data_IF_672189952867
#
_entry.id   IF_672189952867
#
_cell.length_a   1.000
_cell.length_b   1.000
_cell.length_c   1.000
_cell.angle_alpha   90.00
_cell.angle_beta   90.00
_cell.angle_gamma   90.00
#
_symmetry.space_group_name_H-M   'P 1'
#
loop_
_entity.id
_entity.type
_entity.pdbx_description
1 polymer ?
#
# COMPACT_ATOMS: atom_id res chain seq x y z
N UNK A 1 28.99 59.94 2.69
CA UNK A 1 28.85 59.68 3.69
C UNK A 1 30.05 58.43 3.82
N UNK A 2 30.13 58.60 5.17
CA UNK A 2 31.67 57.59 5.97
C UNK A 2 31.18 55.94 5.86
N UNK A 3 32.08 55.29 5.48
CA UNK A 3 32.47 53.63 5.10
C UNK A 3 31.31 52.94 6.20
N UNK A 4 31.98 53.75 7.12
CA UNK A 4 31.39 52.60 8.82
C UNK A 4 29.59 52.70 8.53
N UNK A 5 29.36 54.10 8.17
CA UNK A 5 27.89 54.13 8.36
C UNK A 5 26.49 53.75 7.19
N UNK A 6 27.59 52.80 5.70
CA UNK A 6 27.08 52.13 4.84
C UNK A 6 26.92 50.65 5.20
N UNK A 7 28.32 50.34 6.11
CA UNK A 7 28.14 48.32 6.72
C UNK A 7 27.50 48.72 7.82
N UNK A 8 26.87 49.23 8.63
CA UNK A 8 26.16 49.07 9.40
C UNK A 8 23.86 49.46 9.11
N UNK A 9 24.47 49.59 7.58
CA UNK A 9 22.76 49.64 7.07
C UNK A 9 22.84 48.63 6.12
N UNK A 10 23.24 48.14 5.92
CA UNK A 10 23.59 46.90 4.94
C UNK A 10 23.70 45.65 5.71
N UNK A 11 23.94 44.92 7.53
CA UNK A 11 23.88 44.66 8.26
C UNK A 11 22.50 44.83 8.84
N UNK A 12 22.30 45.53 9.31
CA UNK A 12 20.57 45.92 9.43
C UNK A 12 19.73 45.62 8.80
N UNK A 13 19.88 46.03 7.70
CA UNK A 13 18.81 45.22 6.59
C UNK A 13 18.47 43.77 6.08
N UNK A 14 20.07 43.41 6.25
CA UNK A 14 20.10 41.91 5.69
C UNK A 14 19.68 40.97 7.21
N UNK A 15 20.28 41.32 8.15
CA UNK A 15 19.57 40.62 9.74
C UNK A 15 17.76 41.00 9.11
N UNK A 16 17.37 41.97 9.04
CA UNK A 16 15.53 41.88 9.26
C UNK A 16 15.45 41.22 8.05
N UNK A 17 15.92 40.79 7.16
CA UNK A 17 15.26 40.01 5.73
C UNK A 17 14.89 38.54 6.12
N UNK A 18 16.50 38.31 6.99
CA UNK A 18 16.66 36.76 7.28
C UNK A 18 15.89 36.75 8.59
N UNK A 19 15.12 37.53 9.45
CA UNK A 19 14.51 37.27 10.52
C UNK A 19 13.25 36.99 9.79
N UNK A 20 12.76 37.72 8.97
CA UNK A 20 11.54 37.83 7.99
C UNK A 20 11.08 36.65 7.27
N UNK A 21 12.02 35.92 6.74
CA UNK A 21 11.86 34.79 6.40
C UNK A 21 12.29 33.34 7.12
N UNK A 22 12.86 33.98 8.58
CA UNK A 22 12.60 32.48 8.76
C UNK A 22 11.19 32.63 10.05
N UNK A 23 10.58 33.96 10.23
CA UNK A 23 9.14 33.50 11.06
C UNK A 23 8.25 33.45 9.63
N UNK A 24 8.60 33.88 8.12
CA UNK A 24 7.49 33.45 7.57
C UNK A 24 7.49 32.13 7.16
N UNK A 25 8.77 31.31 7.61
CA UNK A 25 8.93 29.72 7.48
C UNK A 25 8.53 29.41 8.38
N UNK A 26 8.36 29.62 9.82
CA UNK A 26 8.14 28.99 11.11
C UNK A 26 6.49 29.19 10.71
N UNK A 27 5.87 30.31 10.64
CA UNK A 27 4.32 30.36 10.39
C UNK A 27 3.88 29.66 9.29
N UNK A 28 4.41 29.23 8.50
CA UNK A 28 4.33 28.80 7.26
C UNK A 28 4.05 26.93 7.55
N UNK A 29 4.97 26.48 8.27
CA UNK A 29 5.26 25.70 8.95
C UNK A 29 3.97 25.22 10.09
N UNK A 30 3.89 26.41 10.94
CA UNK A 30 2.97 26.34 11.73
C UNK A 30 0.99 26.27 11.63
N UNK A 31 0.51 26.74 10.46
CA UNK A 31 -0.43 26.78 9.43
C UNK A 31 -0.44 25.23 8.65
N UNK A 32 0.73 25.01 8.03
CA UNK A 32 1.13 23.79 7.43
C UNK A 32 0.26 22.62 8.12
N UNK A 33 0.81 22.69 9.09
CA UNK A 33 0.70 21.58 10.67
C UNK A 33 -0.66 22.13 11.08
N UNK A 34 -0.91 22.83 11.64
CA UNK A 34 -2.33 22.68 11.61
C UNK A 34 -3.56 22.51 10.69
N UNK A 35 -3.40 23.00 9.71
CA UNK A 35 -3.89 22.52 8.35
C UNK A 35 -4.38 21.23 8.65
N UNK A 36 -3.11 20.29 8.09
CA UNK A 36 -2.76 19.01 8.44
C UNK A 36 -3.31 18.60 9.41
N UNK A 37 -2.94 19.09 10.71
CA UNK A 37 -4.49 18.21 11.78
C UNK A 37 -5.32 18.54 11.70
N UNK A 38 -5.67 19.74 11.39
CA UNK A 38 -7.53 20.19 11.24
C UNK A 38 -7.81 18.50 10.07
N UNK A 39 -7.21 18.92 9.11
CA UNK A 39 -7.48 17.74 7.83
C UNK A 39 -7.31 16.12 8.41
N UNK A 40 -6.59 15.94 9.39
CA UNK A 40 -6.92 14.20 10.18
C UNK A 40 -8.17 14.37 10.97
N UNK A 41 -7.99 15.37 11.87
CA UNK A 41 -9.06 15.24 12.46
C UNK A 41 -10.47 14.94 11.92
N UNK A 42 -10.57 15.85 10.79
CA UNK A 42 -11.99 15.77 10.29
C UNK A 42 -12.26 14.50 9.16
N UNK A 43 -10.66 13.70 8.93
CA UNK A 43 -10.63 12.67 8.34
C UNK A 43 -10.84 11.23 9.26
N UNK A 44 -10.29 11.45 10.21
CA UNK A 44 -10.76 10.44 11.52
C UNK A 44 -12.31 10.75 11.90
N UNK A 45 -12.70 11.96 12.20
CA UNK A 45 -14.46 11.61 12.32
C UNK A 45 -14.87 11.24 11.01
N UNK A 46 -14.69 11.49 9.83
CA UNK A 46 -15.45 11.34 8.87
C UNK A 46 -15.04 9.03 8.42
N UNK A 47 -14.36 8.98 8.85
CA UNK A 47 -13.75 7.04 8.93
C UNK A 47 -14.56 6.63 10.15
N UNK A 48 -14.81 7.67 11.11
CA UNK A 48 -15.84 6.94 12.67
C UNK A 48 -16.80 7.23 11.96
N UNK A 49 -17.34 7.87 11.42
CA UNK A 49 -19.18 7.78 10.53
C UNK A 49 -19.17 6.11 9.73
N UNK A 50 -18.06 5.89 9.19
CA UNK A 50 -17.75 4.21 8.50
C UNK A 50 -18.64 3.62 9.20
N UNK A 51 -19.45 2.84 9.37
CA UNK A 51 -20.07 1.46 10.08
C UNK A 51 -20.03 0.88 9.13
N UNK A 52 -18.63 -0.47 8.65
CA UNK A 52 -18.97 -1.29 8.10
C UNK A 52 -18.48 -2.47 8.99
N UNK A 53 -18.81 -3.87 8.28
CA UNK A 53 -18.47 -4.89 8.94
C UNK A 53 -17.91 -5.76 7.74
N UNK A 54 -16.35 -6.43 8.47
CA UNK A 54 -15.61 -7.15 7.22
C UNK A 54 -16.06 -8.77 7.80
N UNK A 55 -15.82 -9.34 6.70
CA UNK A 55 -15.57 -10.99 6.54
C UNK A 55 -14.11 -11.22 6.34
N UNK A 56 -13.27 -12.34 7.06
CA UNK A 56 -12.15 -12.54 6.65
C UNK A 56 -11.94 -13.66 5.27
N UNK A 57 -12.13 -13.44 3.90
CA UNK A 57 -11.72 -14.93 3.70
C UNK A 57 -11.08 -15.85 4.12
N UNK A 58 -11.04 -17.45 4.12
CA UNK A 58 -10.46 -18.23 4.78
C UNK A 58 -9.07 -18.85 3.86
N UNK A 59 -8.23 -17.83 3.91
CA UNK A 59 -7.09 -17.93 3.03
C UNK A 59 -6.03 -17.79 4.48
N UNK A 60 -5.17 -19.09 3.95
CA UNK A 60 -4.17 -19.26 5.64
C UNK A 60 -3.25 -18.43 5.54
N UNK A 61 -2.90 -18.41 7.31
CA UNK A 61 -1.91 -17.68 7.47
C UNK A 61 -0.60 -17.53 7.14
N UNK A 62 -0.43 -18.64 6.99
CA UNK A 62 1.44 -19.41 5.95
C UNK A 62 1.17 -18.45 4.32
N UNK A 63 0.39 -18.86 3.43
CA UNK A 63 -0.06 -18.10 2.20
C UNK A 63 0.41 -16.45 2.42
N UNK A 64 -0.55 -15.89 3.49
CA UNK A 64 -0.49 -14.07 3.61
C UNK A 64 0.71 -13.95 4.30
N UNK A 65 1.80 -14.77 4.81
CA UNK A 65 3.16 -14.13 5.63
C UNK A 65 3.89 -14.46 4.44
N UNK A 66 3.79 -15.63 3.49
CA UNK A 66 4.56 -15.55 2.69
C UNK A 66 4.54 -14.79 1.24
N UNK A 67 2.97 -13.62 1.05
CA UNK A 67 3.12 -12.81 0.43
C UNK A 67 3.76 -11.26 0.69
N UNK A 68 3.29 -11.73 2.34
CA UNK A 68 4.28 -10.33 2.98
C UNK A 68 5.49 -10.16 3.47
N UNK A 69 5.99 -11.28 3.03
CA UNK A 69 7.62 -11.83 3.67
C UNK A 69 8.35 -11.46 1.95
N UNK A 70 7.69 -12.27 0.74
CA UNK A 70 7.94 -11.80 -0.15
C UNK A 70 8.09 -10.71 -0.64
N UNK A 71 6.98 -9.46 -0.32
CA UNK A 71 7.06 -8.00 -0.67
C UNK A 71 8.16 -7.60 0.05
N UNK A 72 7.84 -7.73 1.86
CA UNK A 72 9.05 -6.49 2.27
C UNK A 72 10.85 -6.95 1.47
N UNK A 73 10.84 -8.84 1.65
CA UNK A 73 12.16 -8.76 1.33
C UNK A 73 12.50 -7.75 -0.49
N UNK A 74 11.35 -7.89 -1.19
CA UNK A 74 11.82 -7.29 -2.36
C UNK A 74 11.75 -5.86 -2.17
N UNK A 75 11.19 -4.94 -1.66
CA UNK A 75 11.40 -4.01 -1.27
C UNK A 75 12.48 -3.60 -0.38
N UNK A 76 13.38 -4.10 0.65
CA UNK A 76 14.53 -4.39 1.07
C UNK A 76 15.37 -4.13 0.51
N UNK A 77 15.64 -5.21 -0.43
CA UNK A 77 16.52 -4.77 -1.83
C UNK A 77 16.46 -3.63 -2.48
N UNK A 78 15.83 -2.56 -2.69
CA UNK A 78 15.28 -1.08 -3.16
C UNK A 78 16.50 -0.25 -2.81
N UNK A 79 16.89 0.82 -3.62
CA UNK A 79 17.75 1.90 -3.44
C UNK A 79 16.67 2.69 -2.33
N UNK A 80 18.06 3.20 -1.49
CA UNK A 80 17.38 4.10 -0.28
C UNK A 80 16.30 5.38 -1.07
N UNK A 81 16.39 6.09 -2.23
CA UNK A 81 15.94 6.56 -2.28
C UNK A 81 14.72 6.28 -3.06
N UNK A 82 14.57 4.71 -3.21
CA UNK A 82 12.92 4.58 -3.82
C UNK A 82 12.44 3.94 -2.72
N UNK A 83 13.03 3.52 -1.35
CA UNK A 83 12.62 3.25 -0.32
C UNK A 83 11.95 4.54 0.27
N UNK A 84 12.75 5.37 0.07
CA UNK A 84 11.82 6.57 0.97
C UNK A 84 10.72 7.91 -0.10
N UNK A 85 10.56 7.12 -1.19
CA UNK A 85 9.78 7.54 -2.56
C UNK A 85 8.66 6.37 -1.87
N UNK A 86 8.56 5.51 -1.33
CA UNK A 86 7.13 4.78 -1.30
C UNK A 86 6.80 5.11 0.24
N UNK A 87 7.71 5.30 1.29
CA UNK A 87 7.08 6.16 2.48
C UNK A 87 6.36 7.02 2.17
N UNK A 88 6.92 7.94 1.35
CA UNK A 88 6.30 9.16 0.88
C UNK A 88 5.06 8.89 0.47
N UNK A 89 4.92 7.95 -0.53
CA UNK A 89 3.30 7.75 -1.29
C UNK A 89 2.57 7.35 -0.15
N UNK A 90 2.66 6.39 0.93
CA UNK A 90 1.88 5.97 2.23
C UNK A 90 1.74 7.19 2.72
N UNK A 91 2.40 8.36 3.40
CA UNK A 91 1.83 9.38 3.44
C UNK A 91 1.19 10.82 2.70
N UNK A 92 1.53 10.40 1.44
CA UNK A 92 0.64 10.91 0.52
C UNK A 92 -0.80 10.31 0.27
N UNK A 93 -0.84 8.59 0.53
CA UNK A 93 -2.28 7.97 0.69
C UNK A 93 -3.28 8.53 1.30
N UNK A 94 -2.48 8.64 2.83
CA UNK A 94 -3.32 8.61 3.99
C UNK A 94 -3.79 10.35 3.57
N UNK A 95 -3.25 11.59 3.55
CA UNK A 95 -3.22 12.56 3.29
C UNK A 95 -4.69 13.13 2.10
N UNK A 96 -4.23 12.00 0.76
CA UNK A 96 -5.10 12.39 -0.74
C UNK A 96 -5.09 11.16 -0.97
N UNK A 97 -5.97 10.19 -0.43
CA UNK A 97 -6.34 8.68 -1.14
C UNK A 97 -6.54 8.71 -2.34
N UNK A 98 -6.67 9.85 -3.00
CA UNK A 98 -7.47 9.93 -4.50
C UNK A 98 -5.92 10.06 -5.42
N UNK A 99 -5.20 10.44 -4.30
CA UNK A 99 -3.63 10.42 -5.44
C UNK A 99 -2.67 9.08 -5.54
N UNK A 100 -3.59 7.77 -4.96
CA UNK A 100 -3.20 6.32 -4.69
C UNK A 100 -3.83 6.26 -6.14
N UNK A 101 -5.25 6.08 -6.55
CA UNK A 101 -5.70 5.70 -7.68
C UNK A 101 -5.13 6.41 -8.59
N UNK A 102 -5.00 7.44 -8.68
CA UNK A 102 -4.86 8.54 -9.60
C UNK A 102 -2.94 8.52 -10.55
N UNK A 103 -2.37 8.00 -9.29
CA UNK A 103 -0.71 7.64 -10.05
C UNK A 103 -0.38 6.28 -9.54
N UNK A 104 -1.44 5.48 -8.93
CA UNK A 104 -1.04 3.62 -9.07
C UNK A 104 0.03 3.47 -8.17
N UNK A 105 -0.09 4.00 -6.63
CA UNK A 105 1.16 4.04 -5.72
C UNK A 105 0.76 2.90 -4.92
N UNK A 106 1.50 2.35 -4.27
CA UNK A 106 1.43 0.78 -3.19
C UNK A 106 1.66 1.49 -2.74
N UNK A 107 0.40 1.22 -1.36
CA UNK A 107 0.59 1.64 -0.26
C UNK A 107 0.03 0.70 0.66
N UNK A 108 1.00 0.86 2.25
CA UNK A 108 0.83 -0.66 2.80
C UNK A 108 1.44 -1.13 3.25
N UNK A 109 1.92 -2.37 3.97
CA UNK A 109 2.79 -3.57 3.99
C UNK A 109 2.90 -4.70 3.11
N UNK A 110 1.13 -4.56 2.38
CA UNK A 110 1.12 -5.55 1.11
C UNK A 110 1.29 -4.55 -0.08
N UNK A 111 1.24 -3.53 -0.21
CA UNK A 111 1.94 -2.54 -1.78
C UNK A 111 1.45 -2.89 -2.55
N UNK A 112 -0.09 -3.30 -2.68
CA UNK A 112 -1.15 -3.06 -2.72
C UNK A 112 -1.03 -1.84 -3.93
N UNK A 113 -1.63 -1.69 -5.02
CA UNK A 113 -1.48 -0.64 -6.09
C UNK A 113 -3.31 -0.18 -6.13
N UNK A 114 -3.04 1.09 -6.50
CA UNK A 114 -4.12 1.61 -6.52
C UNK A 114 -5.51 1.01 -7.47
N UNK A 115 -4.66 0.68 -8.57
CA UNK A 115 -5.77 0.16 -9.83
C UNK A 115 -6.18 -1.34 -9.28
N UNK A 116 -5.38 -2.38 -8.42
CA UNK A 116 -6.08 -3.54 -7.79
C UNK A 116 -7.19 -3.30 -7.36
N UNK A 117 -7.18 -2.20 -6.37
CA UNK A 117 -8.50 -1.98 -5.52
C UNK A 117 -9.59 -1.53 -5.55
N UNK A 118 -9.25 -0.98 -7.36
CA UNK A 118 -11.00 -0.67 -7.70
C UNK A 118 -11.65 -1.72 -8.46
N UNK A 119 -10.66 -2.43 -8.18
CA UNK A 119 -11.50 -4.28 -8.79
C UNK A 119 -11.43 -4.96 -7.43
N UNK A 120 -11.05 -5.10 -6.23
CA UNK A 120 -10.95 -5.57 -5.25
C UNK A 120 -12.31 -4.94 -3.94
N UNK A 121 -11.96 -3.60 -3.62
CA UNK A 121 -13.51 -3.31 -3.19
C UNK A 121 -15.02 -3.47 -3.27
N UNK A 122 -15.07 -3.78 -4.94
CA UNK A 122 -16.20 -3.80 -5.38
C UNK A 122 -16.50 -5.40 -5.27
N UNK A 123 -15.72 -6.11 -5.38
CA UNK A 123 -15.79 -7.80 -5.15
C UNK A 123 -16.14 -7.98 -3.96
N UNK A 124 -15.43 -7.42 -2.81
CA UNK A 124 -15.79 -7.67 -1.62
C UNK A 124 -17.51 -7.40 -1.31
N UNK A 125 -17.26 -6.57 -1.58
CA UNK A 125 -18.86 -5.92 -1.04
C UNK A 125 -19.95 -6.91 -1.78
N UNK A 126 -19.66 -6.95 -3.41
CA UNK A 126 -20.43 -8.19 -4.02
C UNK A 126 -20.73 -9.60 -3.56
N UNK A 127 -19.31 -10.08 -2.68
CA UNK A 127 -19.08 -11.78 -2.33
C UNK A 127 -19.63 -11.43 -0.84
N UNK A 128 -20.06 -10.54 -0.24
CA UNK A 128 -20.12 -10.14 1.31
C UNK A 128 -18.85 -10.07 2.09
N UNK A 129 -18.01 -10.04 2.12
CA UNK A 129 -16.60 -9.89 2.60
C UNK A 129 -16.57 -8.37 3.59
N UNK A 130 -16.91 -7.25 2.88
CA UNK A 130 -17.31 -5.67 3.07
C UNK A 130 -18.70 -6.19 3.16
N UNK A 131 -19.43 -5.10 4.33
CA UNK A 131 -20.84 -4.50 4.63
C UNK A 131 -20.59 -2.98 5.11
N UNK A 132 -21.42 -2.26 4.31
CA UNK A 132 -21.36 -0.84 4.78
C UNK A 132 -22.97 -1.00 4.94
N UNK A 133 -23.21 -0.30 6.22
CA UNK A 133 -23.96 0.16 7.10
C UNK A 133 -25.25 1.27 6.79
N UNK A 134 -23.95 2.73 6.34
CA UNK A 134 -24.50 3.82 5.95
C UNK A 134 -24.02 4.38 5.21
N UNK A 135 -22.99 4.57 4.42
CA UNK A 135 -22.07 5.20 3.43
C UNK A 135 -22.44 5.47 2.36
N UNK A 136 -22.94 6.70 1.67
CA UNK A 136 -23.16 7.15 0.10
C UNK A 136 -22.03 6.36 -0.59
N UNK A 137 -22.39 5.13 -1.62
CA UNK A 137 -21.60 4.97 -2.54
C UNK A 137 -20.58 5.95 -3.30
N UNK A 138 -20.32 6.91 -2.76
CA UNK A 138 -19.66 8.20 -4.04
C UNK A 138 -18.21 8.47 -3.27
N UNK A 139 -17.66 7.83 -2.61
CA UNK A 139 -15.90 7.97 -2.72
C UNK A 139 -15.43 6.12 -2.20
N UNK A 140 -15.50 5.62 -2.44
CA UNK A 140 -14.70 4.41 -2.20
C UNK A 140 -13.13 4.92 -1.96
N UNK A 141 -12.62 5.43 -2.47
CA UNK A 141 -11.33 5.57 -2.62
C UNK A 141 -10.34 6.17 -1.08
N UNK A 142 -11.03 6.10 -0.74
CA UNK A 142 -10.93 6.71 0.98
C UNK A 142 -10.72 5.59 2.05
N UNK A 143 -11.63 4.81 1.69
CA UNK A 143 -12.11 3.44 2.54
C UNK A 143 -10.47 2.11 2.82
N UNK A 144 -9.84 2.03 0.90
CA UNK A 144 -9.32 1.32 0.76
C UNK A 144 -8.13 2.29 1.79
N UNK A 145 -7.29 3.39 1.62
CA UNK A 145 -6.50 3.40 2.06
C UNK A 145 -6.19 3.65 3.52
N UNK A 146 -7.71 3.73 4.20
CA UNK A 146 -7.91 3.47 5.57
C UNK A 146 -7.55 1.81 5.56
N UNK A 147 -8.22 0.70 4.97
CA UNK A 147 -8.16 -0.87 5.17
C UNK A 147 -6.45 -1.30 4.84
N UNK A 148 -5.78 -0.45 3.84
CA UNK A 148 -4.59 -1.03 3.62
C UNK A 148 -3.27 -0.68 4.54
N UNK A 149 -3.59 0.61 5.64
CA UNK A 149 -2.74 1.04 6.58
C UNK A 149 -2.56 0.83 7.72
N UNK A 150 -3.96 0.41 8.03
CA UNK A 150 -4.71 -0.47 9.77
C UNK A 150 -3.84 -1.43 9.53
N UNK A 151 -3.34 -1.71 10.72
CA UNK A 151 -2.43 -2.93 11.41
C UNK A 151 -4.42 -3.80 11.20
N UNK A 152 -4.26 -5.12 10.71
CA UNK A 152 -5.07 -6.21 10.45
C UNK A 152 -6.61 -5.59 9.46
N UNK A 153 -6.10 -4.90 9.48
CA UNK A 153 -7.60 -4.21 7.61
C UNK A 153 -6.67 -4.89 6.66
N UNK A 154 -5.02 -4.44 6.79
CA UNK A 154 -4.18 -4.75 5.10
C UNK A 154 -3.89 -6.25 5.21
N UNK A 155 -3.85 -7.15 6.41
CA UNK A 155 -4.20 -8.74 6.47
C UNK A 155 -5.74 -9.04 5.32
N UNK A 156 -6.54 -8.22 5.77
CA UNK A 156 -7.90 -8.87 5.18
C UNK A 156 -7.87 -8.48 3.81
N UNK A 157 -7.41 -7.17 3.46
CA UNK A 157 -7.59 -6.39 2.05
C UNK A 157 -6.88 -7.86 1.26
N UNK A 158 -5.61 -7.86 1.66
CA UNK A 158 -4.81 -9.16 0.84
C UNK A 158 -5.25 -10.57 0.61
N UNK A 159 -6.12 -10.85 2.09
CA UNK A 159 -6.62 -12.10 2.07
C UNK A 159 -7.79 -11.93 0.87
N UNK A 160 -8.83 -10.80 0.61
CA UNK A 160 -9.83 -10.80 -0.28
C UNK A 160 -9.27 -10.62 -1.48
N UNK A 161 -7.98 -10.45 -1.81
CA UNK A 161 -7.91 -10.04 -3.24
C UNK A 161 -6.66 -11.76 -4.02
N UNK A 162 -6.27 -12.51 -2.55
CA UNK A 162 -6.12 -13.94 -3.02
C UNK A 162 -7.33 -15.17 -2.68
N UNK A 163 -8.07 -14.45 -2.58
CA UNK A 163 -9.17 -15.12 -2.39
C UNK A 163 -10.10 -14.81 -4.16
N UNK A 164 -10.20 -13.83 -4.23
CA UNK A 164 -10.46 -13.10 -5.62
C UNK A 164 -9.93 -13.67 -6.98
N UNK A 165 -8.67 -14.12 -6.61
CA UNK A 165 -7.46 -14.52 -7.74
C UNK A 165 -8.28 -15.97 -7.66
N UNK A 166 -8.02 -17.07 -6.20
CA UNK A 166 -8.58 -17.99 -6.47
C UNK A 166 -9.86 -18.42 -7.09
N UNK A 167 -10.50 -17.81 -6.49
CA UNK A 167 -11.75 -18.44 -7.40
C UNK A 167 -11.83 -17.44 -8.86
N UNK A 168 -11.33 -16.42 -9.53
CA UNK A 168 -11.21 -16.71 -10.65
C UNK A 168 -10.18 -17.31 -11.79
N UNK A 169 -9.44 -18.04 -11.19
CA UNK A 169 -8.81 -19.04 -11.87
C UNK A 169 -9.34 -20.36 -12.17
N UNK A 170 -9.09 -20.81 -13.36
CA UNK A 170 -9.76 -22.25 -13.69
C UNK A 170 -9.31 -23.48 -13.08
N UNK A 171 -8.01 -23.47 -12.79
CA UNK A 171 -7.70 -24.58 -11.96
C UNK A 171 -8.00 -24.54 -10.27
N UNK A 172 -7.36 -23.24 -9.53
CA UNK A 172 -6.93 -22.59 -8.53
C UNK A 172 -8.63 -23.05 -7.83
N UNK A 173 -9.62 -22.39 -8.40
CA UNK A 173 -11.05 -21.91 -7.80
C UNK A 173 -11.33 -23.59 -6.98
N UNK A 174 -11.01 -25.09 -7.83
CA UNK A 174 -10.93 -26.24 -7.47
C UNK A 174 -10.36 -26.46 -5.95
N UNK A 175 -9.32 -26.08 -5.80
CA UNK A 175 -8.05 -26.27 -4.62
C UNK A 175 -8.68 -25.69 -3.85
N UNK A 176 -8.51 -26.03 -2.13
CA UNK A 176 -8.96 -25.62 -1.13
C UNK A 176 -7.85 -24.43 -1.00
N UNK A 177 -7.77 -23.86 0.20
CA UNK A 177 -6.83 -22.82 1.11
C UNK A 177 -5.51 -24.04 1.92
N UNK A 178 -6.31 -24.92 2.14
CA UNK A 178 -5.34 -26.26 2.88
C UNK A 178 -4.31 -26.72 2.22
N UNK A 179 -4.82 -26.73 0.73
CA UNK A 179 -3.93 -27.35 -0.47
C UNK A 179 -3.07 -26.34 -0.50
N UNK A 180 -3.38 -25.54 -0.76
CA UNK A 180 -2.49 -24.65 -1.74
C UNK A 180 -1.33 -23.87 -0.87
N UNK A 181 -1.71 -23.77 0.38
CA UNK A 181 -0.87 -23.69 1.68
C UNK A 181 0.03 -25.27 1.67
N UNK A 182 -0.16 -26.04 1.36
CA UNK A 182 0.68 -27.12 1.56
C UNK A 182 1.64 -27.15 0.44
N UNK A 183 1.71 -26.30 -0.75
CA UNK A 183 2.62 -26.25 -1.90
C UNK A 183 3.14 -25.37 -1.96
N UNK A 184 4.41 -24.63 -1.73
CA UNK A 184 5.25 -23.28 -1.92
C UNK A 184 5.05 -22.77 -3.49
N UNK A 185 4.81 -23.75 -4.66
CA UNK A 185 4.68 -24.01 -5.83
C UNK A 185 3.02 -23.17 -5.82
N UNK A 186 2.21 -23.76 -5.50
CA UNK A 186 0.70 -22.84 -5.35
C UNK A 186 0.49 -21.78 -4.34
N UNK A 187 0.94 -21.52 -3.94
CA UNK A 187 1.79 -20.01 -2.59
C UNK A 187 2.38 -19.13 -4.07
N UNK A 188 3.40 -19.31 -4.40
CA UNK A 188 4.10 -18.40 -5.32
C UNK A 188 3.27 -18.33 -6.91
N UNK A 189 2.05 -19.59 -7.20
CA UNK A 189 1.20 -19.17 -8.25
C UNK A 189 0.17 -18.14 -7.67
N UNK A 190 -0.65 -18.01 -6.55
CA UNK A 190 -1.36 -17.37 -6.27
C UNK A 190 -0.74 -15.75 -6.27
N UNK A 191 0.99 -15.97 -6.13
CA UNK A 191 1.46 -14.53 -5.94
C UNK A 191 1.53 -14.16 -7.13
N UNK A 192 1.56 -14.70 -8.17
CA UNK A 192 1.60 -14.29 -9.10
C UNK A 192 0.86 -13.55 -10.19
N UNK A 193 -0.38 -13.73 -9.46
CA UNK A 193 -1.31 -13.25 -10.10
C UNK A 193 -1.86 -11.81 -8.62
N UNK A 194 -1.16 -12.03 -7.33
CA UNK A 194 -1.36 -10.62 -6.48
C UNK A 194 -0.44 -9.20 -6.93
N UNK A 195 0.84 -9.98 -7.76
CA UNK A 195 1.77 -8.93 -7.63
C UNK A 195 0.87 -7.94 -9.34
N UNK A 196 -0.35 -8.42 -9.45
CA UNK A 196 -0.83 -7.37 -10.54
C UNK A 196 -0.52 -7.36 -12.04
N UNK A 197 -1.33 -7.11 -12.57
CA UNK A 197 -0.77 -6.59 -14.27
C UNK A 197 0.79 -6.35 -15.03
N UNK A 198 1.33 -6.55 -13.59
CA UNK A 198 3.04 -5.68 -14.17
C UNK A 198 3.84 -6.57 -14.06
N UNK A 199 4.00 -8.16 -13.72
CA UNK A 199 5.15 -9.05 -13.82
C UNK A 199 4.77 -10.12 -14.16
N UNK A 200 3.52 -10.93 -14.14
CA UNK A 200 3.15 -12.17 -14.44
C UNK A 200 1.75 -12.61 -14.61
N UNK A 201 0.85 -11.91 -15.03
CA UNK A 201 -0.93 -11.88 -15.13
C UNK A 201 -0.45 -13.07 -16.49
N UNK A 202 -0.31 -13.12 -17.22
CA UNK A 202 -0.27 -14.47 -18.09
C UNK A 202 0.49 -15.74 -17.74
N UNK A 203 1.47 -15.32 -17.27
CA UNK A 203 1.49 -16.93 -16.36
C UNK A 203 0.70 -17.01 -15.29
N UNK A 204 0.42 -16.28 -14.55
CA UNK A 204 -1.00 -16.54 -13.52
C UNK A 204 -2.36 -17.24 -14.44
N UNK A 205 -2.25 -16.68 -15.38
CA UNK A 205 -3.52 -16.87 -16.69
C UNK A 205 -3.47 -18.65 -17.10
N UNK A 206 -2.31 -18.96 -17.00
CA UNK A 206 -1.81 -20.26 -17.23
C UNK A 206 -1.90 -21.45 -16.57
N UNK A 207 -1.47 -22.59 -16.97
CA UNK A 207 -1.71 -23.90 -15.87
C UNK A 207 -1.22 -23.18 -14.36
N UNK A 208 -0.89 -24.17 -13.83
CA UNK A 208 -0.56 -24.12 -11.71
C UNK A 208 0.69 -23.55 -11.98
N UNK A 209 1.70 -23.71 -13.02
CA UNK A 209 3.16 -23.16 -12.66
C UNK A 209 3.35 -21.64 -12.35
N UNK A 210 3.77 -21.31 -11.61
CA UNK A 210 4.04 -20.29 -11.05
C UNK A 210 4.94 -19.00 -11.80
N UNK A 211 4.70 -17.73 -11.94
CA UNK A 211 5.50 -16.87 -12.84
C UNK A 211 6.79 -17.44 -12.38
N UNK A 212 7.87 -16.76 -13.33
CA UNK A 212 9.64 -16.53 -12.99
C UNK A 212 9.48 -15.72 -11.80
N UNK A 213 9.06 -14.36 -12.07
CA UNK A 213 9.44 -13.23 -11.03
C UNK A 213 8.70 -13.64 -9.05
N UNK A 214 7.31 -14.45 -9.70
CA UNK A 214 6.93 -14.94 -8.12
C UNK A 214 7.81 -15.74 -7.88
N UNK A 215 8.24 -16.93 -8.36
CA UNK A 215 9.31 -17.91 -8.30
C UNK A 215 10.26 -17.67 -7.63
N UNK A 216 11.40 -16.56 -8.26
CA UNK A 216 12.19 -15.76 -7.94
C UNK A 216 11.85 -15.30 -6.63
N UNK A 217 11.31 -14.73 -6.33
CA UNK A 217 10.83 -13.57 -5.04
C UNK A 217 10.56 -14.85 -3.95
N UNK A 218 9.60 -15.77 -4.22
CA UNK A 218 9.56 -16.46 -3.22
C UNK A 218 10.90 -17.57 -2.90
N UNK A 219 11.57 -17.08 -3.51
CA UNK A 219 13.18 -18.40 -3.51
C UNK A 219 13.48 -19.83 -3.60
N UNK A 220 12.01 -20.05 -4.79
CA UNK A 220 12.11 -21.68 -5.21
C UNK A 220 12.92 -21.85 -6.55
N UNK A 221 13.55 -20.85 -7.05
CA UNK A 221 14.69 -20.82 -7.80
C UNK A 221 15.87 -20.65 -7.50
N UNK A 222 16.27 -21.08 -6.15
CA UNK A 222 17.49 -20.85 -5.64
C UNK A 222 18.31 -22.25 -5.32
N UNK A 223 19.27 -22.45 -6.23
CA UNK A 223 20.08 -23.36 -6.13
C UNK A 223 20.26 -24.10 -4.79
N UNK A 224 19.66 -24.65 -3.89
CA UNK A 224 20.14 -24.47 -2.35
C UNK A 224 18.89 -25.54 -1.46
N UNK A 225 18.04 -26.07 -2.17
CA UNK A 225 17.20 -27.29 -1.44
C UNK A 225 17.04 -28.39 -2.19
N UNK A 226 18.14 -28.99 -3.13
CA UNK A 226 18.25 -30.17 -3.08
C UNK A 226 19.46 -30.62 -3.15
N UNK A 227 19.66 -31.81 -2.07
CA UNK A 227 20.31 -32.60 -1.15
C UNK A 227 21.62 -31.85 -0.43
N UNK A 228 21.18 -32.30 0.96
CA UNK A 228 21.82 -33.29 1.96
C UNK A 228 21.53 -33.12 2.90
N UNK A 229 20.99 -34.52 3.14
CA UNK A 229 21.68 -35.69 2.78
C UNK A 229 21.01 -36.55 1.75
#
# INVERSE_FOLDING_TARGET
MPPALRLCVQLKRKGCTLAKLFIGGLLGILVGALGTTLFLVSRVNALAKVDFSIVTPSVSSEVLLAVRQAESDFYAQQPALRRLIENGQDVAAFLAPSLVYRFDFSVGPFRLKGHTLDEVIPWALQNGYLELQSSPLADFHWLYVYLAEQPGLADWGAAVLLERLRQKHPQLSMLSWQEISADPNLIAKVYSGYMGAGGDWDAWKADLIPGRVAAARMKLDQPGNLTSD
#
